data_IF_782074224570
#
_entry.id   IF_782074224570
#
_cell.length_a   1.000
_cell.length_b   1.000
_cell.length_c   1.000
_cell.angle_alpha   90.00
_cell.angle_beta   90.00
_cell.angle_gamma   90.00
#
_symmetry.space_group_name_H-M   'P 1'
#
loop_
_entity.id
_entity.type
_entity.pdbx_description
1 polymer ?
#
# COMPACT_ATOMS: atom_id res chain seq x y z
N UNK A 1 22.73 -13.82 47.60
CA UNK A 1 22.95 -13.85 50.00
C UNK A 1 22.76 -12.44 50.13
N UNK A 2 22.02 -12.19 50.99
CA UNK A 2 22.12 -10.86 51.75
C UNK A 2 23.72 -10.82 52.69
N UNK A 3 23.90 -9.62 52.78
CA UNK A 3 24.98 -8.89 53.53
C UNK A 3 24.71 -7.55 53.48
N UNK A 4 24.34 -6.22 54.44
CA UNK A 4 23.82 -6.12 55.80
C UNK A 4 24.27 -4.60 55.86
N UNK A 5 22.96 -3.86 56.51
CA UNK A 5 23.89 -2.52 57.26
C UNK A 5 24.61 -2.23 58.05
N UNK A 6 24.96 -1.21 58.20
CA UNK A 6 25.86 -0.93 59.22
C UNK A 6 25.31 1.10 59.66
N UNK A 7 25.02 1.40 60.95
CA UNK A 7 25.09 2.96 61.11
C UNK A 7 25.87 3.28 62.59
N UNK A 8 25.43 4.05 62.89
CA UNK A 8 24.78 5.89 63.22
C UNK A 8 26.23 6.85 62.89
N UNK A 9 25.73 7.78 62.81
CA UNK A 9 26.48 8.84 63.14
C UNK A 9 27.83 9.80 63.74
N UNK A 10 28.02 10.74 63.60
CA UNK A 10 28.60 11.57 63.71
C UNK A 10 28.82 13.10 62.86
N UNK A 11 28.90 14.33 63.83
CA UNK A 11 29.14 15.38 63.82
C UNK A 11 29.87 16.47 62.31
N UNK A 12 29.13 17.41 61.77
CA UNK A 12 29.24 17.67 60.40
C UNK A 12 30.78 18.81 60.36
N UNK A 13 31.55 18.57 58.76
CA UNK A 13 32.24 19.44 58.83
C UNK A 13 31.90 19.86 57.56
N UNK A 14 32.09 21.55 57.06
CA UNK A 14 31.47 22.38 55.74
C UNK A 14 32.29 21.86 54.46
N UNK A 15 32.66 21.08 53.31
CA UNK A 15 33.14 20.91 52.44
C UNK A 15 32.23 21.92 51.24
N UNK A 16 33.21 22.69 50.87
CA UNK A 16 32.76 23.63 49.87
C UNK A 16 32.42 22.71 48.58
N UNK A 17 31.33 22.51 47.94
CA UNK A 17 31.01 22.24 46.27
C UNK A 17 30.40 23.76 45.86
N UNK A 18 31.43 24.90 45.69
CA UNK A 18 30.94 25.71 45.11
C UNK A 18 30.74 26.29 44.19
N UNK A 19 30.05 24.95 43.35
CA UNK A 19 29.34 25.23 41.80
C UNK A 19 28.21 26.21 41.86
N UNK A 20 28.65 27.31 41.52
CA UNK A 20 27.32 28.30 41.71
C UNK A 20 25.80 27.89 41.01
N UNK A 21 24.90 28.44 41.77
CA UNK A 21 23.53 28.17 40.76
C UNK A 21 23.68 28.57 39.12
N UNK A 22 24.38 29.56 39.09
CA UNK A 22 24.17 29.85 37.57
C UNK A 22 25.45 28.91 36.94
N UNK A 23 26.21 28.36 36.89
CA UNK A 23 27.15 27.19 36.46
C UNK A 23 26.14 25.98 36.32
N UNK A 24 25.45 25.77 37.65
CA UNK A 24 24.12 24.98 37.44
C UNK A 24 23.30 25.04 36.10
N UNK A 25 22.60 26.30 36.48
CA UNK A 25 21.90 26.50 35.43
C UNK A 25 21.79 26.69 34.29
N UNK A 26 23.32 27.12 33.78
CA UNK A 26 23.95 27.11 32.51
C UNK A 26 24.43 25.87 32.10
N UNK A 27 24.88 24.94 32.98
CA UNK A 27 24.77 23.57 32.37
C UNK A 27 23.05 22.67 32.04
N UNK A 28 22.25 23.34 32.72
CA UNK A 28 21.04 22.79 32.45
C UNK A 28 20.39 23.58 31.34
N UNK A 29 20.40 24.82 31.03
CA UNK A 29 20.15 25.61 29.64
C UNK A 29 20.98 24.44 28.40
N UNK A 30 22.15 24.80 28.74
CA UNK A 30 22.78 23.99 27.74
C UNK A 30 22.53 22.73 27.24
N UNK A 31 21.86 22.02 28.18
CA UNK A 31 21.73 20.55 28.44
C UNK A 31 20.10 20.86 27.45
N UNK A 32 19.53 21.47 27.61
CA UNK A 32 17.82 21.92 26.90
C UNK A 32 17.74 22.24 25.79
N UNK A 33 19.14 23.12 25.56
CA UNK A 33 19.50 24.09 24.54
C UNK A 33 19.56 22.92 23.66
N UNK A 34 20.34 22.31 23.20
CA UNK A 34 21.15 20.92 22.36
C UNK A 34 20.01 19.93 22.00
N UNK A 35 19.04 20.23 23.03
CA UNK A 35 17.93 19.05 22.83
C UNK A 35 16.90 19.29 22.34
N UNK A 36 16.81 21.29 22.15
CA UNK A 36 15.46 21.88 21.22
C UNK A 36 15.57 22.02 20.27
N UNK A 37 14.45 21.55 19.13
CA UNK A 37 13.40 21.58 17.98
C UNK A 37 14.36 22.89 17.28
N UNK A 38 14.11 24.38 18.24
CA UNK A 38 14.47 24.95 17.58
C UNK A 38 15.83 25.56 17.03
N UNK A 39 16.66 24.72 17.93
CA UNK A 39 18.30 24.53 16.93
C UNK A 39 18.74 24.37 15.74
N UNK A 40 17.92 23.25 14.97
CA UNK A 40 17.73 22.50 13.84
C UNK A 40 17.76 23.48 12.74
N UNK A 41 18.60 23.53 12.15
CA UNK A 41 18.23 24.81 10.76
C UNK A 41 17.07 24.49 9.98
N UNK A 42 17.11 25.69 9.22
CA UNK A 42 15.60 26.37 8.89
C UNK A 42 15.42 25.33 7.89
N UNK A 43 16.33 24.74 6.61
CA UNK A 43 15.96 23.46 6.23
C UNK A 43 15.34 22.14 6.41
N UNK A 44 15.90 21.84 7.46
CA UNK A 44 15.58 20.74 8.27
C UNK A 44 14.05 20.80 8.92
N UNK A 45 14.08 22.14 9.73
CA UNK A 45 12.68 22.54 9.87
C UNK A 45 11.42 22.58 9.21
N UNK A 46 11.75 23.03 7.81
CA UNK A 46 11.18 22.95 6.60
C UNK A 46 10.93 21.47 6.04
N UNK A 47 11.62 20.71 6.29
CA UNK A 47 11.93 19.04 6.23
C UNK A 47 10.61 18.69 7.25
N UNK A 48 10.54 18.77 8.23
CA UNK A 48 10.03 18.51 9.14
C UNK A 48 8.37 18.79 9.18
N UNK A 49 8.27 20.06 8.55
CA UNK A 49 7.18 20.95 8.23
C UNK A 49 6.41 20.17 7.24
N UNK A 50 7.67 19.32 5.88
CA UNK A 50 6.57 18.54 5.13
C UNK A 50 5.81 17.22 5.43
N UNK A 51 5.57 16.93 6.55
CA UNK A 51 5.56 15.42 7.21
C UNK A 51 4.01 15.87 7.61
N UNK A 52 3.77 17.21 7.75
CA UNK A 52 2.11 17.59 8.25
C UNK A 52 1.61 18.40 7.15
N UNK A 53 0.10 18.38 7.36
CA UNK A 53 -1.07 18.80 6.47
C UNK A 53 -0.74 19.86 6.64
N UNK A 54 -0.64 20.95 5.79
CA UNK A 54 -0.40 22.08 5.64
C UNK A 54 -1.20 23.33 6.60
N UNK A 55 -2.35 22.92 6.97
CA UNK A 55 -3.58 23.39 7.82
C UNK A 55 -1.94 23.65 9.29
N UNK A 56 -1.36 22.71 9.45
CA UNK A 56 -0.60 22.31 10.91
C UNK A 56 0.63 23.07 10.65
N UNK A 57 1.33 23.18 9.03
CA UNK A 57 2.64 23.81 9.18
C UNK A 57 2.71 25.44 9.30
N UNK A 58 1.52 25.61 8.70
CA UNK A 58 0.93 27.25 9.05
C UNK A 58 0.63 27.60 10.29
N UNK A 59 0.20 26.85 11.47
CA UNK A 59 -0.17 26.77 12.59
C UNK A 59 1.27 26.84 13.22
N UNK A 60 2.16 26.40 12.80
CA UNK A 60 3.14 26.48 13.85
C UNK A 60 4.00 27.95 13.67
N UNK A 61 3.73 29.28 12.86
CA UNK A 61 3.33 30.56 12.94
C UNK A 61 3.14 31.13 13.93
N UNK A 62 2.58 30.31 14.78
CA UNK A 62 2.08 30.68 16.44
C UNK A 62 3.11 30.18 17.35
N UNK A 63 4.41 29.64 17.32
CA UNK A 63 5.18 29.33 17.60
C UNK A 63 6.46 30.66 18.04
N UNK A 64 7.92 30.80 18.89
CA UNK A 64 8.26 31.70 19.34
C UNK A 64 8.98 31.88 17.15
N UNK A 65 9.45 33.59 17.07
CA UNK A 65 9.86 34.20 16.04
C UNK A 65 10.68 33.33 15.01
N UNK A 66 10.94 32.66 15.22
CA UNK A 66 11.80 31.65 14.77
C UNK A 66 10.69 30.80 13.22
N UNK A 67 9.70 30.13 14.02
CA UNK A 67 8.59 29.47 13.24
C UNK A 67 7.84 30.60 12.14
N UNK A 68 7.80 31.71 12.49
CA UNK A 68 6.88 32.66 12.08
C UNK A 68 7.58 32.59 10.27
N UNK A 69 6.38 32.08 9.27
CA UNK A 69 6.79 32.60 7.74
C UNK A 69 7.51 31.25 7.46
N UNK A 70 8.42 30.12 8.16
CA UNK A 70 8.92 28.97 7.45
C UNK A 70 8.13 28.06 6.88
N UNK A 71 6.46 28.39 6.94
CA UNK A 71 5.82 27.41 5.96
C UNK A 71 5.80 27.91 4.70
N UNK A 72 6.38 28.83 4.56
CA UNK A 72 6.06 30.10 3.18
C UNK A 72 7.03 29.56 2.21
N UNK A 73 7.79 29.05 3.00
CA UNK A 73 9.32 27.95 1.77
C UNK A 73 9.27 26.68 2.06
N UNK A 74 8.36 25.96 2.60
CA UNK A 74 8.13 24.31 2.66
C UNK A 74 7.74 24.04 1.31
N UNK A 75 8.66 22.99 0.88
CA UNK A 75 8.32 22.70 -0.85
C UNK A 75 7.50 21.90 -0.67
N UNK A 76 6.89 21.37 0.18
CA UNK A 76 5.52 20.18 0.19
C UNK A 76 4.31 21.19 0.70
N UNK A 77 2.97 20.39 -0.19
CA UNK A 77 1.69 21.05 0.45
C UNK A 77 0.81 20.48 0.17
N UNK A 78 -0.10 20.47 1.51
CA UNK A 78 -1.18 19.26 1.39
C UNK A 78 -2.41 20.01 1.89
N UNK A 79 -3.42 20.37 0.67
CA UNK A 79 -4.76 20.42 1.23
C UNK A 79 -5.80 19.83 0.95
N UNK A 80 -6.51 19.85 2.33
CA UNK A 80 -8.06 19.34 1.89
C UNK A 80 -9.48 20.04 1.74
N UNK A 81 -10.11 19.90 1.32
CA UNK A 81 -11.18 21.23 0.86
C UNK A 81 -11.88 22.01 1.67
N UNK A 82 -12.02 22.06 3.05
CA UNK A 82 -12.22 22.99 3.64
C UNK A 82 -11.10 24.02 3.51
N UNK A 83 -9.69 23.32 3.66
CA UNK A 83 -8.19 24.47 3.34
C UNK A 83 -8.01 24.59 1.74
N UNK A 84 -8.45 24.56 1.35
CA UNK A 84 -7.90 24.78 0.10
C UNK A 84 -8.61 25.78 -0.51
N UNK A 85 -9.95 25.60 -0.02
CA UNK A 85 -10.48 27.18 -0.03
C UNK A 85 -10.46 28.47 0.93
N UNK A 86 -9.89 28.25 1.73
CA UNK A 86 -9.50 28.99 2.96
C UNK A 86 -8.01 29.52 2.02
N UNK A 87 -6.92 28.73 1.20
CA UNK A 87 -5.78 28.92 1.41
C UNK A 87 -6.03 30.12 -0.04
N UNK A 88 -7.10 29.65 -0.56
CA UNK A 88 -7.45 30.52 -1.88
C UNK A 88 -7.76 32.53 -1.48
N UNK A 89 -8.68 32.05 -0.22
CA UNK A 89 -9.14 33.58 0.05
C UNK A 89 -8.19 34.05 1.15
N UNK A 90 -7.57 33.52 2.05
CA UNK A 90 -6.74 34.64 2.55
C UNK A 90 -5.13 34.42 2.08
N UNK A 91 -5.26 34.70 0.69
CA UNK A 91 -4.04 34.96 0.37
C UNK A 91 -2.54 33.85 0.31
N UNK A 92 -2.88 32.65 0.37
CA UNK A 92 -2.00 31.98 1.08
C UNK A 92 -0.98 31.84 -0.29
N UNK A 93 -1.68 31.50 -1.47
CA UNK A 93 -0.51 31.80 -2.81
C UNK A 93 0.21 32.74 -2.88
N UNK A 94 0.04 33.86 -2.28
CA UNK A 94 0.62 35.23 -2.01
C UNK A 94 1.88 35.04 -1.21
N UNK A 95 1.32 34.12 -0.32
CA UNK A 95 2.61 34.12 1.42
C UNK A 95 3.42 32.66 0.28
N UNK A 96 3.03 32.17 -0.33
CA UNK A 96 4.21 30.83 -0.93
C UNK A 96 5.00 30.84 -1.83
N UNK A 97 6.04 31.33 -1.56
CA UNK A 97 7.44 31.84 -1.91
C UNK A 97 8.33 30.60 -1.75
N UNK A 98 8.45 29.70 -1.87
CA UNK A 98 9.29 27.86 -2.10
C UNK A 98 9.70 28.28 -3.44
N UNK A 99 10.79 28.35 -3.55
CA UNK A 99 11.38 28.26 -5.62
C UNK A 99 11.17 27.32 -6.04
N UNK A 100 11.32 25.78 -5.07
CA UNK A 100 10.94 24.68 -5.54
C UNK A 100 9.65 24.14 -5.13
N UNK A 101 8.92 23.28 -5.43
CA UNK A 101 8.23 22.26 -5.12
C UNK A 101 8.61 20.89 -5.32
N UNK A 102 8.31 19.93 -3.99
CA UNK A 102 9.02 18.77 -4.08
C UNK A 102 7.27 18.03 -4.14
N UNK A 103 6.38 18.46 -3.51
CA UNK A 103 5.17 17.71 -3.43
C UNK A 103 3.70 18.39 -3.36
N UNK A 104 2.72 18.29 -4.09
CA UNK A 104 1.35 18.49 -3.97
C UNK A 104 0.91 17.62 -3.23
N UNK A 105 -0.32 17.45 -2.71
CA UNK A 105 -1.69 16.90 -2.31
C UNK A 105 -2.52 17.44 -1.87
N UNK A 106 -4.00 17.44 -3.03
CA UNK A 106 -5.17 18.05 -2.62
C UNK A 106 -6.34 16.73 -3.01
N UNK A 107 -6.94 17.37 -1.90
CA UNK A 107 -8.11 16.63 -1.33
C UNK A 107 -9.21 17.32 -1.42
N UNK A 108 -10.10 17.07 -2.61
CA UNK A 108 -11.46 17.80 -2.62
C UNK A 108 -12.56 17.41 -3.32
N UNK A 109 -13.87 17.55 -2.80
CA UNK A 109 -14.99 17.15 -4.26
C UNK A 109 -15.88 18.32 -4.03
N UNK A 110 -15.60 19.19 -4.10
CA UNK A 110 -16.50 20.55 -4.26
C UNK A 110 -16.35 20.90 -5.29
N UNK A 111 -17.23 21.38 -6.48
CA UNK A 111 -16.94 21.81 -7.58
C UNK A 111 -16.65 22.71 -7.70
N UNK A 112 -17.23 23.89 -6.83
CA UNK A 112 -16.48 25.64 -6.48
C UNK A 112 -14.90 25.16 -6.53
N UNK A 113 -14.07 24.45 -6.08
CA UNK A 113 -12.95 24.42 -5.67
C UNK A 113 -11.91 24.02 -6.91
N UNK A 114 -12.97 23.78 -8.23
CA UNK A 114 -12.54 23.53 -9.80
C UNK A 114 -11.18 24.56 -9.96
N UNK A 115 -11.77 25.67 -10.03
CA UNK A 115 -10.78 27.22 -10.40
C UNK A 115 -9.33 26.68 -9.42
N UNK A 116 -9.59 26.50 -8.08
CA UNK A 116 -8.40 26.60 -7.32
C UNK A 116 -7.55 25.65 -7.27
N UNK A 117 -8.46 24.17 -7.75
CA UNK A 117 -7.25 23.10 -8.36
C UNK A 117 -6.47 23.49 -9.17
N UNK A 118 -7.07 24.10 -10.37
CA UNK A 118 -6.17 24.33 -11.50
C UNK A 118 -4.72 25.15 -11.38
N UNK A 119 -5.75 25.86 -10.09
CA UNK A 119 -3.98 27.17 -9.71
C UNK A 119 -3.28 26.54 -9.01
N UNK A 120 -3.34 25.66 -8.36
CA UNK A 120 -2.45 24.90 -7.55
C UNK A 120 -1.61 23.76 -8.37
N UNK A 121 -2.19 22.78 -9.13
CA UNK A 121 -1.96 22.23 -10.33
C UNK A 121 -0.87 22.91 -11.03
N UNK A 122 -1.74 24.15 -11.73
CA UNK A 122 -0.19 24.92 -12.75
C UNK A 122 0.81 25.73 -12.18
N UNK A 123 0.65 26.01 -10.87
CA UNK A 123 2.06 26.09 -9.96
C UNK A 123 2.62 24.97 -9.69
N UNK A 124 1.97 23.84 -9.45
CA UNK A 124 2.95 22.82 -9.21
C UNK A 124 3.91 22.38 -10.46
N UNK A 125 3.20 22.38 -11.69
CA UNK A 125 3.55 22.33 -12.93
C UNK A 125 4.98 23.32 -13.30
N UNK A 126 4.57 24.76 -12.96
CA UNK A 126 5.45 25.73 -13.31
C UNK A 126 6.82 25.97 -11.86
N UNK A 127 6.47 24.90 -10.91
CA UNK A 127 7.61 24.75 -10.20
C UNK A 127 8.30 23.62 -10.10
N UNK A 128 8.41 22.92 -10.92
CA UNK A 128 8.93 21.53 -11.42
C UNK A 128 8.81 20.27 -10.18
N UNK A 129 7.35 20.36 -10.04
CA UNK A 129 7.19 19.27 -8.75
C UNK A 129 7.24 17.93 -8.94
N UNK A 130 7.82 17.51 -8.26
CA UNK A 130 8.51 15.59 -8.27
C UNK A 130 7.43 14.58 -7.87
N UNK A 131 6.33 15.04 -7.27
CA UNK A 131 4.99 14.15 -6.76
C UNK A 131 4.03 14.90 -6.86
N UNK A 132 2.68 14.20 -7.24
CA UNK A 132 1.74 14.70 -7.18
C UNK A 132 0.44 13.63 -6.94
N UNK A 133 -0.62 14.27 -5.70
CA UNK A 133 -1.31 13.55 -5.58
C UNK A 133 -3.00 14.28 -5.25
N UNK A 134 -4.00 13.25 -6.01
CA UNK A 134 -4.88 14.39 -6.51
C UNK A 134 -5.63 13.85 -6.19
N UNK A 135 -6.84 13.94 -5.42
CA UNK A 135 -7.86 12.85 -4.50
C UNK A 135 -9.28 14.04 -5.12
N UNK A 136 -9.60 13.41 -6.40
CA UNK A 136 -10.66 14.31 -6.75
C UNK A 136 -12.70 13.84 -6.69
N UNK A 137 -12.93 13.85 -5.62
CA UNK A 137 -14.30 13.65 -5.18
C UNK A 137 -15.24 14.18 -5.57
N UNK A 138 -15.46 14.77 -6.96
CA UNK A 138 -16.76 15.28 -8.01
C UNK A 138 -17.90 14.26 -7.96
N UNK A 139 -19.09 14.83 -7.89
CA UNK A 139 -19.99 14.08 -7.88
C UNK A 139 -20.17 13.60 -8.99
N UNK A 140 -20.56 12.60 -9.90
CA UNK A 140 -20.67 11.34 -10.76
C UNK A 140 -21.30 12.32 -11.91
N UNK A 141 -21.81 13.62 -11.78
CA UNK A 141 -22.49 14.45 -12.96
C UNK A 141 -21.31 15.61 -13.13
N UNK A 142 -20.70 15.20 -12.50
CA UNK A 142 -19.40 16.55 -13.47
C UNK A 142 -17.85 15.74 -13.67
N UNK A 143 -17.57 15.97 -14.62
CA UNK A 143 -16.60 15.69 -15.53
C UNK A 143 -15.64 16.88 -15.44
N UNK A 144 -14.62 17.03 -14.38
CA UNK A 144 -13.49 17.31 -14.37
C UNK A 144 -12.61 16.97 -15.64
N UNK A 145 -11.89 18.19 -16.17
CA UNK A 145 -10.83 17.99 -17.27
C UNK A 145 -9.46 18.55 -16.34
N UNK A 146 -8.61 18.16 -16.39
CA UNK A 146 -7.37 18.63 -16.12
C UNK A 146 -6.54 19.26 -16.93
N UNK A 147 -5.91 20.83 -16.59
CA UNK A 147 -5.27 21.58 -17.66
C UNK A 147 -3.98 20.62 -18.57
N UNK A 148 -3.80 21.32 -19.84
CA UNK A 148 -3.25 20.41 -20.80
C UNK A 148 -1.65 20.47 -20.14
N UNK A 149 -1.37 21.50 -19.36
CA UNK A 149 0.29 21.38 -18.95
C UNK A 149 0.21 20.16 -17.65
N UNK A 150 -0.60 19.77 -17.27
CA UNK A 150 -0.37 18.88 -16.26
C UNK A 150 0.11 17.06 -17.04
N UNK A 151 -0.31 17.13 -18.16
CA UNK A 151 0.33 15.98 -19.32
C UNK A 151 1.10 16.05 -19.74
N UNK A 152 2.09 17.49 -19.41
CA UNK A 152 3.33 17.72 -20.18
C UNK A 152 4.20 18.14 -18.95
N UNK A 153 5.15 17.17 -18.88
CA UNK A 153 6.05 17.28 -17.21
C UNK A 153 7.16 16.88 -17.32
N UNK A 154 8.06 16.83 -17.67
CA UNK A 154 9.85 15.97 -17.31
C UNK A 154 10.22 16.04 -16.03
N UNK A 155 9.47 16.74 -14.71
CA UNK A 155 9.88 16.58 -13.68
C UNK A 155 9.20 15.58 -12.64
N UNK A 156 8.02 15.06 -12.73
CA UNK A 156 7.34 14.42 -12.31
C UNK A 156 7.70 13.03 -12.20
N UNK A 157 7.93 12.55 -11.10
CA UNK A 157 8.41 11.07 -10.70
C UNK A 157 7.33 10.28 -9.81
N UNK A 158 6.25 10.64 -9.35
CA UNK A 158 5.02 10.37 -8.66
C UNK A 158 4.12 10.68 -9.00
N UNK A 159 2.85 10.24 -9.25
CA UNK A 159 1.48 10.42 -9.88
C UNK A 159 0.54 9.65 -9.23
N UNK A 160 -0.10 10.36 -8.36
CA UNK A 160 -1.30 9.87 -7.64
C UNK A 160 -2.80 10.01 -7.98
N UNK A 161 -3.81 9.49 -8.75
CA UNK A 161 -4.77 10.13 -8.79
C UNK A 161 -6.13 9.47 -8.53
N UNK A 162 -6.91 9.69 -7.43
CA UNK A 162 -8.03 9.03 -7.04
C UNK A 162 -9.37 9.80 -6.81
N UNK A 163 -10.25 9.21 -7.18
CA UNK A 163 -11.52 9.91 -7.32
C UNK A 163 -12.98 8.54 -6.75
N UNK A 164 -13.11 8.83 -5.42
CA UNK A 164 -15.11 8.33 -5.27
C UNK A 164 -16.20 8.09 -6.21
N UNK A 165 -15.94 8.79 -7.49
CA UNK A 165 -17.05 8.52 -8.33
C UNK A 165 -16.63 8.46 -9.51
N UNK A 166 -15.05 7.77 -9.76
CA UNK A 166 -14.78 7.63 -10.89
C UNK A 166 -14.35 8.94 -12.23
N UNK A 167 -13.51 9.56 -12.04
CA UNK A 167 -12.90 10.79 -12.69
C UNK A 167 -12.55 10.29 -14.03
N UNK A 168 -12.90 11.19 -14.78
CA UNK A 168 -12.98 10.67 -16.49
C UNK A 168 -11.39 11.23 -17.01
N UNK A 169 -9.86 10.51 -17.17
CA UNK A 169 -9.09 10.97 -17.93
C UNK A 169 -9.07 10.74 -19.45
N UNK A 170 -8.90 12.05 -20.19
CA UNK A 170 -9.31 12.15 -21.34
C UNK A 170 -7.80 12.69 -21.85
N UNK A 171 -6.01 12.56 -21.92
CA UNK A 171 -5.36 13.09 -22.52
C UNK A 171 -6.15 13.71 -24.09
N UNK A 172 -5.92 15.42 -24.07
CA UNK A 172 -6.43 15.85 -25.35
C UNK A 172 -5.23 16.04 -26.25
N UNK A 173 -4.01 16.08 -25.70
CA UNK A 173 -2.51 16.49 -26.17
C UNK A 173 -1.56 15.09 -25.91
N UNK A 174 -1.05 15.22 -26.22
CA UNK A 174 0.83 13.83 -26.56
C UNK A 174 1.03 13.96 -24.78
N UNK A 175 0.92 13.22 -24.05
CA UNK A 175 1.52 12.89 -22.55
C UNK A 175 3.14 12.71 -22.91
N UNK A 176 3.65 13.70 -22.40
CA UNK A 176 5.27 13.92 -21.50
C UNK A 176 5.22 13.61 -20.38
N UNK A 177 5.44 12.33 -19.67
CA UNK A 177 5.77 12.06 -18.53
C UNK A 177 7.26 11.35 -17.93
N UNK A 178 8.45 12.36 -19.08
CA UNK A 178 9.29 11.61 -19.07
C UNK A 178 10.40 11.13 -18.12
N UNK A 179 9.96 11.82 -16.43
CA UNK A 179 10.50 10.91 -15.31
C UNK A 179 10.19 10.33 -14.56
N UNK A 180 8.65 10.09 -14.89
CA UNK A 180 7.24 9.49 -14.33
C UNK A 180 7.95 7.44 -13.85
N UNK A 181 8.20 7.20 -12.86
CA UNK A 181 8.71 6.31 -12.25
C UNK A 181 7.28 5.25 -11.36
N UNK A 182 6.34 6.23 -11.07
CA UNK A 182 5.39 5.83 -10.07
C UNK A 182 3.60 6.05 -10.73
N UNK A 183 3.15 5.38 -11.67
CA UNK A 183 1.79 5.75 -11.73
C UNK A 183 0.59 4.93 -10.99
N UNK A 184 -0.16 5.67 -10.15
CA UNK A 184 -1.36 5.25 -9.35
C UNK A 184 -2.82 5.86 -9.77
N UNK A 185 -3.71 5.13 -10.53
CA UNK A 185 -5.20 5.63 -10.97
C UNK A 185 -5.81 4.86 -10.23
N UNK A 186 -6.55 5.36 -9.43
CA UNK A 186 -7.95 4.76 -8.11
C UNK A 186 -9.09 5.41 -8.63
N UNK A 187 -10.17 4.28 -9.08
CA UNK A 187 -11.13 4.38 -10.01
C UNK A 187 -11.38 5.72 -11.11
N UNK A 188 -10.42 5.62 -11.99
CA UNK A 188 -10.40 6.55 -12.95
C UNK A 188 -11.25 5.84 -14.73
N UNK A 189 -11.95 6.85 -14.93
CA UNK A 189 -12.46 6.43 -16.40
C UNK A 189 -11.61 6.62 -17.33
N UNK A 190 -11.05 5.36 -17.94
CA UNK A 190 -9.99 5.38 -19.19
C UNK A 190 -10.31 4.52 -20.47
N UNK A 191 -10.12 4.75 -21.33
CA UNK A 191 -10.42 4.19 -22.56
C UNK A 191 -9.25 3.34 -22.82
N UNK A 192 -9.52 2.26 -23.67
CA UNK A 192 -7.82 1.42 -23.89
C UNK A 192 -7.11 2.44 -24.47
N UNK A 193 -7.76 3.36 -25.34
CA UNK A 193 -6.87 4.41 -26.60
C UNK A 193 -6.08 4.80 -24.83
N UNK A 194 -7.03 5.58 -24.56
CA UNK A 194 -6.49 6.71 -23.21
C UNK A 194 -4.88 6.31 -22.36
N UNK A 195 -4.96 4.89 -22.09
CA UNK A 195 -4.27 4.18 -21.87
C UNK A 195 -2.82 4.21 -22.18
N UNK A 196 -3.45 3.57 -23.51
CA UNK A 196 -1.93 3.52 -24.02
C UNK A 196 -1.00 4.76 -24.31
N UNK A 197 -1.90 6.44 -24.79
CA UNK A 197 -1.91 7.24 -25.00
C UNK A 197 -0.87 7.86 -23.65
N UNK A 198 -1.61 7.58 -22.76
CA UNK A 198 -0.67 7.73 -21.02
C UNK A 198 0.80 7.18 -21.02
N UNK A 199 0.73 5.36 -21.44
CA UNK A 199 2.00 4.69 -21.15
C UNK A 199 3.03 5.26 -22.05
N UNK A 200 2.66 5.16 -23.43
CA UNK A 200 3.46 5.80 -24.45
C UNK A 200 4.28 7.06 -24.00
N UNK A 201 3.41 7.84 -23.07
CA UNK A 201 4.34 9.06 -22.13
C UNK A 201 5.42 8.93 -21.37
N UNK A 202 5.08 7.74 -21.33
CA UNK A 202 6.33 7.25 -19.50
C UNK A 202 7.60 6.31 -19.90
N UNK A 203 8.37 6.77 -20.24
CA UNK A 203 9.40 5.64 -20.74
C UNK A 203 9.89 5.15 -19.80
N UNK A 204 9.96 5.60 -18.41
CA UNK A 204 10.80 5.57 -16.96
C UNK A 204 10.08 4.53 -16.01
N UNK A 205 8.76 4.23 -16.53
CA UNK A 205 8.07 3.89 -15.55
C UNK A 205 8.53 2.75 -15.30
N UNK A 206 8.52 2.54 -14.15
CA UNK A 206 8.71 1.43 -12.85
C UNK A 206 7.41 0.39 -12.34
N UNK A 207 6.75 0.99 -11.83
CA UNK A 207 5.55 0.94 -11.02
C UNK A 207 3.87 1.31 -11.69
N UNK A 208 2.88 0.57 -12.08
CA UNK A 208 1.72 1.27 -12.36
C UNK A 208 1.02 0.41 -11.23
N UNK A 209 -0.58 1.04 -11.00
CA UNK A 209 -1.22 0.93 -9.85
C UNK A 209 -2.41 1.07 -10.72
N UNK A 210 -3.28 0.33 -11.01
CA UNK A 210 -4.90 0.63 -11.79
C UNK A 210 -5.65 -0.30 -10.84
N UNK A 211 -6.64 0.43 -9.67
CA UNK A 211 -7.37 0.38 -8.73
C UNK A 211 -8.63 0.66 -9.32
N UNK A 212 -10.00 -0.26 -9.35
CA UNK A 212 -11.36 0.86 -10.07
C UNK A 212 -11.44 1.01 -11.11
N UNK A 213 -10.29 0.31 -12.00
CA UNK A 213 -10.03 1.01 -13.11
C UNK A 213 -10.30 0.10 -14.75
N UNK A 214 -11.83 -0.34 -14.61
CA UNK A 214 -12.46 -1.22 -15.09
C UNK A 214 -12.59 -0.83 -16.80
N UNK A 215 -12.86 0.12 -16.95
CA UNK A 215 -13.40 0.70 -18.20
C UNK A 215 -12.19 0.03 -19.65
N UNK A 216 -10.95 0.05 -19.40
CA UNK A 216 -9.80 -0.62 -20.18
C UNK A 216 -10.19 -2.54 -20.05
N UNK A 217 -10.34 -2.80 -21.97
CA UNK A 217 -10.48 -4.32 -22.23
C UNK A 217 -9.09 -4.89 -22.35
N UNK A 218 -8.47 -4.04 -23.05
CA UNK A 218 -6.78 -4.45 -22.75
C UNK A 218 -5.80 -3.54 -22.28
N UNK A 219 -4.74 -4.18 -21.48
CA UNK A 219 -3.84 -3.62 -21.01
C UNK A 219 -2.62 -3.67 -21.29
N UNK A 220 -2.00 -3.31 -22.68
CA UNK A 220 -0.84 -3.68 -22.86
C UNK A 220 0.17 -2.64 -22.57
N UNK A 221 1.44 -3.63 -21.91
CA UNK A 221 2.46 -3.13 -21.51
C UNK A 221 3.89 -3.49 -22.22
N UNK A 222 3.38 -3.90 -23.31
CA UNK A 222 5.09 -4.29 -24.42
C UNK A 222 6.12 -3.57 -24.49
N UNK A 223 5.63 -1.92 -24.68
CA UNK A 223 6.08 -0.99 -25.23
C UNK A 223 6.48 -0.43 -23.82
N UNK A 224 6.55 -0.98 -22.22
CA UNK A 224 6.65 -0.26 -21.34
C UNK A 224 8.16 -1.09 -20.80
N UNK A 225 9.10 -1.26 -21.35
CA UNK A 225 10.36 -2.43 -21.16
C UNK A 225 11.10 -1.97 -19.38
N UNK A 226 10.38 -0.79 -18.97
CA UNK A 226 10.77 -0.07 -17.87
C UNK A 226 9.98 -1.01 -16.37
N UNK A 227 8.97 -0.68 -16.39
CA UNK A 227 7.98 -0.87 -15.76
C UNK A 227 8.41 -2.82 -15.23
N UNK A 228 8.29 -3.04 -13.97
CA UNK A 228 8.57 -3.87 -13.25
C UNK A 228 7.57 -4.70 -12.17
N UNK A 229 6.68 -3.61 -11.34
CA UNK A 229 5.18 -3.60 -10.57
C UNK A 229 3.85 -3.51 -11.58
N UNK A 230 3.32 -4.15 -11.35
CA UNK A 230 1.72 -3.81 -11.64
C UNK A 230 0.89 -4.53 -10.61
N UNK A 231 -0.02 -3.49 -10.55
CA UNK A 231 -0.70 -3.81 -9.58
C UNK A 231 -2.37 -3.18 -10.08
N UNK A 232 -3.20 -4.67 -10.58
CA UNK A 232 -4.67 -4.33 -10.64
C UNK A 232 -5.97 -5.16 -9.47
N UNK A 233 -6.53 -3.96 -9.12
CA UNK A 233 -7.44 -4.41 -8.51
C UNK A 233 -9.01 -4.03 -9.20
N UNK A 234 -10.12 -4.84 -9.22
CA UNK A 234 -10.55 -4.42 -9.93
C UNK A 234 -12.44 -4.34 -9.02
N UNK A 235 -13.41 -3.75 -9.69
CA UNK A 235 -14.62 -3.43 -9.18
C UNK A 235 -15.28 -4.91 -9.00
N UNK A 236 -16.49 -4.62 -7.87
CA UNK A 236 -17.62 -5.78 -7.71
C UNK A 236 -18.52 -6.10 -8.78
N UNK A 237 -19.20 -5.14 -9.58
CA UNK A 237 -19.83 -5.27 -10.49
C UNK A 237 -19.65 -5.68 -12.07
N UNK A 238 -18.49 -5.64 -12.22
CA UNK A 238 -17.82 -5.99 -13.00
C UNK A 238 -17.33 -7.25 -14.42
N UNK A 239 -18.71 -7.13 -15.00
CA UNK A 239 -18.25 -8.39 -15.96
C UNK A 239 -17.83 -8.71 -17.26
N UNK A 240 -16.76 -7.25 -17.76
CA UNK A 240 -15.76 -7.13 -18.75
C UNK A 240 -14.71 -8.47 -18.30
N UNK A 241 -14.67 -8.80 -19.20
CA UNK A 241 -12.90 -9.74 -19.62
C UNK A 241 -11.88 -8.58 -19.46
N UNK A 242 -11.02 -8.56 -18.93
CA UNK A 242 -9.64 -7.63 -19.02
C UNK A 242 -8.59 -8.57 -19.55
N UNK A 243 -7.60 -8.23 -20.62
CA UNK A 243 -6.37 -8.72 -20.73
C UNK A 243 -5.51 -8.02 -20.10
N UNK A 244 -4.06 -8.62 -19.96
CA UNK A 244 -2.98 -8.38 -19.71
C UNK A 244 -1.55 -8.55 -20.21
N UNK A 245 -1.06 -7.91 -21.32
CA UNK A 245 0.18 -8.42 -21.73
C UNK A 245 1.16 -7.94 -21.21
N UNK A 246 1.97 -8.55 -21.05
CA UNK A 246 2.72 -8.14 -19.99
C UNK A 246 4.28 -8.66 -19.67
N UNK A 247 5.17 -8.51 -20.84
CA UNK A 247 6.33 -9.61 -21.53
C UNK A 247 7.51 -9.12 -20.18
N UNK A 248 7.47 -7.79 -19.72
CA UNK A 248 8.76 -7.44 -18.97
C UNK A 248 8.25 -7.33 -17.33
N UNK A 249 7.28 -7.24 -17.13
CA UNK A 249 6.92 -7.32 -15.56
C UNK A 249 7.22 -8.45 -14.55
N UNK A 250 7.72 -8.23 -13.47
CA UNK A 250 8.65 -9.20 -12.43
C UNK A 250 7.70 -9.07 -11.30
N UNK A 251 6.67 -7.96 -10.75
CA UNK A 251 5.88 -8.44 -9.90
C UNK A 251 4.67 -7.90 -10.20
N UNK A 252 3.50 -9.18 -10.12
CA UNK A 252 2.11 -8.56 -10.49
C UNK A 252 1.59 -8.72 -9.09
N UNK A 253 0.14 -7.70 -8.88
CA UNK A 253 -0.66 -8.48 -7.54
C UNK A 253 -1.78 -7.94 -8.40
N UNK A 254 -2.82 -9.16 -8.37
CA UNK A 254 -3.95 -9.35 -8.82
C UNK A 254 -5.44 -9.30 -7.74
N UNK A 255 -6.13 -8.17 -7.86
CA UNK A 255 -6.92 -8.49 -6.68
C UNK A 255 -8.62 -8.50 -7.29
N UNK A 256 -9.42 -9.18 -7.20
CA UNK A 256 -10.34 -9.02 -7.99
C UNK A 256 -11.58 -9.66 -7.65
N UNK A 257 -13.05 -9.97 -8.32
CA UNK A 257 -13.93 -10.06 -7.41
C UNK A 257 -14.66 -11.35 -8.71
N UNK A 258 -15.19 -11.16 -9.43
CA UNK A 258 -15.97 -11.92 -10.69
C UNK A 258 -15.28 -12.80 -11.53
N UNK A 259 -14.61 -11.68 -12.22
CA UNK A 259 -13.53 -12.40 -13.37
C UNK A 259 -12.10 -11.85 -13.29
N UNK A 260 -11.42 -13.14 -13.36
CA UNK A 260 -10.12 -13.07 -13.61
C UNK A 260 -9.68 -12.43 -14.69
N UNK A 261 -8.73 -11.57 -14.61
CA UNK A 261 -8.07 -11.14 -15.64
C UNK A 261 -7.44 -12.07 -16.64
N UNK A 262 -7.15 -12.53 -18.06
CA UNK A 262 -6.62 -13.16 -19.03
C UNK A 262 -4.84 -12.66 -18.69
N UNK A 263 -4.18 -13.26 -18.44
CA UNK A 263 -2.12 -12.81 -18.55
C UNK A 263 -1.98 -13.13 -20.16
N UNK A 264 -1.53 -12.75 -20.68
CA UNK A 264 -0.67 -13.15 -21.98
C UNK A 264 1.13 -12.51 -22.07
N UNK A 265 1.85 -13.16 -21.87
CA UNK A 265 3.41 -12.80 -22.14
C UNK A 265 3.60 -12.42 -20.91
N UNK A 266 3.64 -13.26 -19.52
CA UNK A 266 4.24 -13.00 -18.08
C UNK A 266 6.00 -13.28 -17.70
N UNK A 267 6.20 -13.51 -19.49
CA UNK A 267 7.40 -14.67 -19.08
C UNK A 267 8.58 -14.48 -18.15
N UNK A 268 9.08 -12.70 -18.05
CA UNK A 268 9.53 -12.55 -16.97
C UNK A 268 9.04 -11.99 -15.52
N UNK A 269 7.93 -12.77 -15.21
CA UNK A 269 7.16 -12.35 -13.97
C UNK A 269 7.73 -13.84 -12.48
N UNK A 270 8.21 -13.35 -11.73
CA UNK A 270 9.10 -13.41 -10.44
C UNK A 270 8.27 -13.76 -9.09
N UNK A 271 7.29 -12.31 -9.32
CA UNK A 271 6.50 -12.14 -7.84
C UNK A 271 4.60 -12.29 -8.14
N UNK A 272 4.08 -13.26 -7.76
CA UNK A 272 2.83 -12.54 -7.96
C UNK A 272 2.30 -12.92 -7.07
N UNK A 273 0.69 -11.75 -6.50
CA UNK A 273 0.18 -12.03 -5.33
C UNK A 273 -1.66 -12.09 -6.26
N UNK A 274 -1.79 -12.72 -5.87
CA UNK A 274 -3.98 -13.13 -6.15
C UNK A 274 -4.50 -13.44 -4.93
N UNK A 275 -5.31 -12.25 -4.97
CA UNK A 275 -6.44 -12.32 -3.80
C UNK A 275 -7.81 -12.30 -4.41
N UNK A 276 -9.21 -12.61 -4.05
CA UNK A 276 -10.15 -12.47 -4.21
C UNK A 276 -11.34 -11.56 -3.28
N UNK A 277 -11.91 -10.85 -3.81
CA UNK A 277 -12.99 -10.34 -2.83
C UNK A 277 -13.87 -10.92 -2.27
N UNK A 278 -14.45 -11.78 -3.26
CA UNK A 278 -16.04 -12.38 -2.98
C UNK A 278 -15.69 -13.68 -3.36
N UNK A 279 -16.26 -14.55 -3.12
CA UNK A 279 -16.90 -15.87 -3.67
C UNK A 279 -17.00 -15.20 -4.80
N UNK A 280 -17.00 -15.92 -6.12
CA UNK A 280 -17.39 -15.46 -7.44
C UNK A 280 -18.69 -16.01 -7.68
N UNK A 281 -19.66 -15.37 -8.26
CA UNK A 281 -21.28 -15.46 -8.02
C UNK A 281 -21.57 -16.15 -9.36
N UNK A 282 -22.09 -17.40 -9.11
CA UNK A 282 -22.61 -18.27 -10.21
C UNK A 282 -21.92 -17.96 -11.58
N UNK A 283 -20.45 -17.90 -11.68
CA UNK A 283 -20.20 -17.86 -13.02
C UNK A 283 -20.33 -19.42 -13.11
N UNK A 284 -20.22 -19.36 -14.72
CA UNK A 284 -20.61 -21.14 -15.27
C UNK A 284 -19.12 -21.72 -14.57
N UNK A 285 -19.53 -22.92 -13.90
CA UNK A 285 -18.33 -23.76 -13.09
C UNK A 285 -17.70 -23.85 -14.41
N UNK A 286 -17.70 -24.13 -15.61
CA UNK A 286 -16.50 -24.58 -16.42
C UNK A 286 -15.67 -23.32 -17.19
N UNK A 287 -16.44 -22.36 -17.09
CA UNK A 287 -15.59 -20.62 -17.27
C UNK A 287 -14.55 -20.57 -16.40
N UNK A 288 -15.19 -20.79 -14.89
CA UNK A 288 -14.04 -20.39 -13.81
C UNK A 288 -13.02 -21.33 -13.70
N UNK A 289 -13.29 -22.54 -14.03
CA UNK A 289 -12.49 -23.69 -14.17
C UNK A 289 -11.46 -23.31 -15.52
N UNK A 290 -11.46 -22.88 -16.57
CA UNK A 290 -10.76 -22.50 -17.27
C UNK A 290 -10.06 -21.35 -17.27
N UNK A 291 -10.73 -20.23 -16.75
CA UNK A 291 -10.31 -19.24 -16.22
C UNK A 291 -8.86 -19.25 -15.20
N UNK A 292 -9.33 -20.07 -14.21
CA UNK A 292 -8.49 -20.50 -13.38
C UNK A 292 -6.90 -21.23 -13.83
N UNK A 293 -7.42 -22.52 -14.81
CA UNK A 293 -6.03 -23.11 -15.24
C UNK A 293 -5.40 -22.38 -15.97
N UNK A 294 -6.00 -21.46 -16.92
CA UNK A 294 -4.81 -20.51 -18.10
C UNK A 294 -4.16 -19.15 -16.79
N UNK A 295 -4.63 -19.47 -15.66
CA UNK A 295 -4.01 -18.33 -14.54
C UNK A 295 -2.90 -18.96 -14.18
N UNK A 296 -2.90 -20.04 -13.68
CA UNK A 296 -2.25 -20.83 -13.53
C UNK A 296 -1.08 -21.63 -14.14
N UNK A 297 -1.36 -21.74 -15.06
CA UNK A 297 -0.31 -21.56 -16.92
C UNK A 297 0.32 -21.00 -16.78
N UNK A 298 -0.36 -19.77 -16.88
CA UNK A 298 1.09 -18.49 -16.80
C UNK A 298 2.02 -18.17 -15.90
N UNK A 299 1.19 -18.78 -14.45
CA UNK A 299 2.07 -18.26 -13.20
C UNK A 299 2.91 -19.79 -13.29
N UNK A 300 3.30 -21.02 -14.12
CA UNK A 300 3.80 -21.60 -13.64
C UNK A 300 5.58 -21.42 -13.37
N UNK A 301 5.98 -20.78 -14.10
CA UNK A 301 7.37 -19.96 -13.73
C UNK A 301 7.93 -18.77 -12.41
N UNK A 302 6.99 -18.90 -11.99
CA UNK A 302 7.02 -17.47 -10.75
C UNK A 302 7.67 -18.47 -9.73
N UNK A 303 8.72 -17.47 -9.35
CA UNK A 303 9.71 -17.66 -7.93
C UNK A 303 8.81 -17.69 -6.60
N UNK A 304 8.15 -16.61 -6.49
CA UNK A 304 7.02 -16.34 -5.10
C UNK A 304 5.87 -15.80 -5.55
N UNK A 305 4.82 -16.51 -5.05
CA UNK A 305 3.54 -16.61 -5.24
C UNK A 305 2.90 -16.57 -4.00
N UNK A 306 1.71 -15.82 -3.85
CA UNK A 306 1.33 -15.34 -2.76
C UNK A 306 -0.33 -15.43 -3.05
N UNK A 307 -1.60 -16.91 -2.35
CA UNK A 307 -2.60 -16.61 -2.30
C UNK A 307 -3.25 -15.88 -1.36
N UNK A 308 -4.78 -15.32 -1.39
CA UNK A 308 -5.64 -14.83 -0.80
C UNK A 308 -6.47 -15.73 -0.45
N UNK A 309 -7.04 -15.77 0.67
CA UNK A 309 -8.06 -16.18 1.24
C UNK A 309 -8.85 -16.82 0.60
N UNK A 310 -9.76 -16.22 -0.34
CA UNK A 310 -11.04 -16.66 -1.66
C UNK A 310 -10.33 -17.27 -2.64
N UNK A 311 -9.13 -17.01 -2.84
CA UNK A 311 -8.37 -17.62 -4.09
C UNK A 311 -8.25 -19.07 -3.93
N UNK A 312 -7.80 -19.59 -2.23
CA UNK A 312 -7.28 -20.84 -2.13
C UNK A 312 -8.30 -21.85 -1.55
N UNK A 313 -9.71 -21.02 -1.39
CA UNK A 313 -11.01 -21.75 -1.20
C UNK A 313 -11.67 -21.80 -2.60
N UNK A 314 -11.44 -21.07 -3.83
CA UNK A 314 -11.67 -21.84 -4.77
C UNK A 314 -11.06 -22.86 -5.44
N UNK A 315 -9.84 -23.43 -5.35
CA UNK A 315 -9.38 -24.71 -5.48
C UNK A 315 -9.73 -26.14 -4.67
N UNK A 316 -10.64 -25.94 -3.61
CA UNK A 316 -11.55 -26.42 -3.40
C UNK A 316 -12.89 -26.69 -4.24
N UNK A 317 -13.63 -25.98 -4.78
CA UNK A 317 -14.44 -26.25 -5.22
C UNK A 317 -14.61 -27.41 -6.25
N UNK A 318 -15.79 -28.45 -6.08
CA UNK A 318 -15.86 -29.57 -7.08
C UNK A 318 -15.45 -29.35 -8.28
N UNK A 319 -15.84 -28.41 -8.97
CA UNK A 319 -15.27 -27.99 -10.79
C UNK A 319 -14.11 -28.67 -10.94
N UNK A 320 -13.41 -27.52 -9.85
CA UNK A 320 -11.97 -27.97 -9.84
C UNK A 320 -11.28 -29.18 -9.02
N UNK A 321 -11.60 -29.99 -8.38
CA UNK A 321 -11.08 -31.30 -8.55
C UNK A 321 -11.16 -32.26 -9.17
N UNK A 322 -10.29 -33.26 -9.13
CA UNK A 322 -9.82 -34.19 -10.08
C UNK A 322 -8.97 -33.60 -11.36
N UNK A 323 -9.09 -32.29 -11.44
CA UNK A 323 -7.92 -31.39 -12.77
C UNK A 323 -6.54 -31.26 -12.33
N UNK A 324 -5.85 -31.74 -13.41
CA UNK A 324 -4.40 -31.67 -12.92
C UNK A 324 -4.21 -29.79 -12.91
N UNK A 325 -3.48 -29.54 -11.87
CA UNK A 325 -2.79 -28.54 -11.69
C UNK A 325 -1.10 -28.40 -12.50
N UNK A 326 -0.83 -27.51 -13.22
CA UNK A 326 0.53 -27.35 -13.54
C UNK A 326 1.50 -27.62 -12.53
N UNK A 327 2.69 -28.06 -13.02
CA UNK A 327 3.75 -27.71 -11.97
C UNK A 327 4.46 -26.82 -11.85
N UNK A 328 4.79 -26.46 -10.48
CA UNK A 328 5.17 -24.54 -10.37
C UNK A 328 6.29 -24.37 -10.02
N UNK A 329 6.92 -24.01 -10.31
CA UNK A 329 8.82 -23.63 -9.85
C UNK A 329 9.00 -22.85 -8.90
N UNK A 330 7.75 -22.76 -7.96
CA UNK A 330 7.64 -21.86 -6.49
C UNK A 330 8.79 -22.13 -5.58
N UNK A 331 9.09 -21.26 -5.27
CA UNK A 331 10.76 -21.66 -4.31
C UNK A 331 9.97 -21.11 -2.81
N UNK A 332 8.67 -19.86 -3.01
CA UNK A 332 8.42 -19.07 -1.60
C UNK A 332 7.07 -19.12 -1.87
N UNK A 333 6.27 -19.68 -1.32
CA UNK A 333 4.97 -19.39 -1.08
C UNK A 333 4.49 -18.90 -0.04
N UNK A 334 3.39 -18.61 -0.34
CA UNK A 334 2.36 -17.12 0.91
C UNK A 334 0.76 -17.76 0.67
N UNK A 335 0.02 -18.44 1.69
CA UNK A 335 -1.25 -18.39 1.87
C UNK A 335 -1.95 -17.68 2.95
N UNK A 336 -2.96 -17.21 2.05
CA UNK A 336 -3.52 -16.02 3.05
C UNK A 336 -5.16 -16.94 3.86
N UNK A 337 -4.87 -17.92 4.33
CA UNK A 337 -5.99 -19.02 4.58
C UNK A 337 -5.89 -18.84 5.74
N UNK A 338 -7.53 -18.52 6.59
CA UNK A 338 -7.86 -19.46 7.75
C UNK A 338 -8.59 -20.65 7.54
N UNK A 339 -7.40 -21.32 8.12
CA UNK A 339 -7.64 -22.84 8.54
C UNK A 339 -8.50 -22.93 9.65
N UNK A 340 -9.92 -23.93 9.19
CA UNK A 340 -11.11 -23.63 10.19
C UNK A 340 -11.46 -25.09 10.35
N UNK A 341 -11.72 -26.00 11.13
CA UNK A 341 -12.29 -27.24 11.79
C UNK A 341 -12.04 -28.32 10.34
N UNK A 342 -10.89 -28.89 11.39
CA UNK A 342 -10.83 -30.49 10.92
C UNK A 342 -10.38 -30.74 9.45
N UNK A 343 -10.35 -30.16 8.37
CA UNK A 343 -10.62 -30.52 7.03
C UNK A 343 -9.14 -28.88 6.70
N UNK A 344 -8.61 -29.81 6.00
CA UNK A 344 -7.25 -28.82 5.39
C UNK A 344 -7.99 -28.40 4.54
N UNK A 345 -8.07 -27.11 3.86
CA UNK A 345 -8.58 -27.29 2.53
C UNK A 345 -8.16 -28.10 1.11
N UNK A 346 -8.67 -28.74 0.44
CA UNK A 346 -7.82 -29.43 -0.71
C UNK A 346 -7.32 -28.94 -2.09
N UNK A 347 -7.80 -27.34 -1.98
CA UNK A 347 -7.08 -26.32 -2.65
C UNK A 347 -5.69 -26.04 -2.08
N UNK A 348 -5.38 -26.33 -0.73
CA UNK A 348 -4.12 -26.21 -0.12
C UNK A 348 -3.27 -27.50 -0.81
N UNK A 349 -3.57 -28.99 -0.10
CA UNK A 349 -2.82 -30.15 -0.34
C UNK A 349 -2.75 -29.54 -1.67
N UNK A 350 -3.32 -29.61 -3.23
CA UNK A 350 -3.00 -29.53 -4.67
C UNK A 350 -1.88 -28.28 -4.83
N UNK A 351 -1.96 -27.18 -3.86
CA UNK A 351 -0.82 -26.43 -4.37
C UNK A 351 0.56 -26.81 -3.81
N UNK A 352 0.56 -27.58 -2.55
CA UNK A 352 2.19 -28.25 -1.85
C UNK A 352 2.43 -28.70 -3.07
N UNK A 353 1.57 -30.11 -3.31
CA UNK A 353 1.67 -31.31 -4.61
C UNK A 353 2.10 -30.99 -5.80
N UNK A 354 1.67 -29.88 -5.94
CA UNK A 354 2.25 -29.33 -7.29
C UNK A 354 3.34 -27.99 -7.30
N UNK A 355 3.89 -27.92 -6.01
CA UNK A 355 4.91 -26.92 -5.97
C UNK A 355 6.60 -27.86 -5.63
N UNK A 356 7.36 -28.82 -6.31
CA UNK A 356 8.09 -29.52 -5.71
C UNK A 356 9.40 -28.99 -5.07
N UNK A 357 9.61 -27.38 -5.81
CA UNK A 357 10.64 -26.90 -5.55
C UNK A 357 10.54 -25.77 -4.34
N UNK A 358 9.52 -26.19 -3.54
CA UNK A 358 9.17 -25.15 -2.38
C UNK A 358 10.12 -24.87 -1.30
N UNK A 359 11.22 -23.82 -0.87
CA UNK A 359 11.71 -23.73 0.30
C UNK A 359 11.24 -23.03 1.10
N UNK A 360 10.17 -22.27 0.68
CA UNK A 360 9.42 -21.83 2.29
C UNK A 360 8.44 -21.00 2.08
N UNK A 361 7.41 -21.79 3.05
CA UNK A 361 6.05 -21.54 3.36
C UNK A 361 5.81 -20.68 4.47
N UNK A 362 5.09 -19.52 3.70
CA UNK A 362 4.75 -18.58 4.70
C UNK A 362 2.24 -18.99 4.77
N UNK A 363 2.45 -19.00 6.28
CA UNK A 363 1.02 -18.90 6.35
C UNK A 363 0.52 -17.61 7.08
N UNK A 364 -0.44 -17.16 6.51
CA UNK A 364 -1.31 -16.36 7.90
C UNK A 364 -2.66 -15.92 7.82
N UNK A 365 -2.91 -15.65 9.05
CA UNK A 365 -4.40 -15.46 9.10
C UNK A 365 -5.31 -17.15 10.13
N UNK A 366 -4.17 -17.66 10.50
CA UNK A 366 -4.40 -18.96 11.11
C UNK A 366 -5.62 -18.49 12.37
N UNK A 367 -6.63 -18.88 12.54
CA UNK A 367 -7.68 -18.43 13.26
C UNK A 367 -8.43 -19.40 14.24
N UNK A 368 -8.04 -19.69 15.18
CA UNK A 368 -8.73 -20.44 16.27
C UNK A 368 -9.98 -19.73 16.81
N UNK A 369 -10.80 -20.39 16.64
CA UNK A 369 -12.54 -19.86 16.80
C UNK A 369 -13.12 -18.92 17.53
N UNK A 370 -13.40 -18.02 16.82
CA UNK A 370 -14.16 -16.41 17.84
C UNK A 370 -15.20 -17.28 19.17
N UNK A 371 -14.86 -16.34 20.38
CA UNK A 371 -15.62 -16.66 21.16
C UNK A 371 -17.25 -17.10 21.46
N UNK A 372 -17.15 -17.83 21.47
CA UNK A 372 -18.47 -17.78 22.33
C UNK A 372 -18.32 -17.99 24.16
N UNK A 373 -19.02 -17.32 24.55
CA UNK A 373 -19.05 -16.48 25.93
C UNK A 373 -17.81 -16.94 26.88
N UNK A 374 -16.75 -16.35 27.58
CA UNK A 374 -15.76 -17.22 28.76
C UNK A 374 -16.36 -17.97 29.72
N UNK A 375 -16.07 -18.77 29.99
CA UNK A 375 -16.95 -19.75 30.65
C UNK A 375 -16.23 -21.53 30.62
N UNK A 376 -15.23 -22.03 31.22
CA UNK A 376 -14.53 -23.30 31.37
C UNK A 376 -13.35 -23.07 30.18
N UNK A 377 -12.36 -22.86 30.48
CA UNK A 377 -11.25 -23.96 29.58
C UNK A 377 -11.45 -24.91 30.24
N UNK A 378 -12.03 -25.84 29.05
CA UNK A 378 -11.10 -26.97 28.79
C UNK A 378 -9.65 -27.96 28.20
N UNK A 379 -9.39 -28.73 28.77
CA UNK A 379 -7.98 -29.26 27.80
C UNK A 379 -8.15 -29.68 26.42
N UNK A 380 -9.62 -30.42 26.30
CA UNK A 380 -9.92 -30.67 25.05
C UNK A 380 -9.94 -29.37 23.67
N UNK A 381 -10.01 -28.34 24.46
CA UNK A 381 -9.78 -27.07 23.42
C UNK A 381 -8.20 -27.43 22.66
N UNK A 382 -6.83 -27.36 23.47
CA UNK A 382 -5.91 -27.06 23.27
C UNK A 382 -5.22 -28.45 22.43
N UNK A 383 -6.59 -29.45 22.85
CA UNK A 383 -6.18 -30.94 22.07
C UNK A 383 -6.74 -30.79 20.39
N UNK A 384 -7.98 -30.08 20.40
CA UNK A 384 -8.09 -29.99 19.20
C UNK A 384 -7.48 -29.04 18.08
N UNK A 385 -7.16 -28.00 18.87
CA UNK A 385 -6.02 -26.81 17.70
C UNK A 385 -5.03 -27.43 17.76
N UNK A 386 -4.12 -28.07 18.65
CA UNK A 386 -2.88 -28.78 18.07
C UNK A 386 -3.45 -30.09 17.02
N UNK A 387 -4.48 -30.68 17.06
CA UNK A 387 -5.17 -31.69 16.04
C UNK A 387 -4.96 -30.97 14.98
N UNK A 388 -5.92 -29.95 14.08
CA UNK A 388 -5.83 -29.12 13.27
C UNK A 388 -4.14 -28.65 12.60
N UNK A 389 -3.31 -28.37 13.63
CA UNK A 389 -1.57 -27.99 13.12
C UNK A 389 -1.42 -29.71 13.09
N UNK A 390 -1.21 -30.57 13.91
CA UNK A 390 -0.62 -31.88 13.66
C UNK A 390 -0.81 -32.42 12.16
N UNK A 391 -2.43 -32.16 11.84
CA UNK A 391 -2.92 -32.79 10.75
C UNK A 391 -2.04 -32.25 9.25
N UNK A 392 -2.25 -30.85 9.45
CA UNK A 392 -1.70 -29.70 8.56
C UNK A 392 0.54 -30.13 8.43
N UNK A 393 0.68 -30.61 9.85
CA UNK A 393 2.25 -30.65 9.20
C UNK A 393 2.81 -31.93 8.75
N UNK A 394 1.53 -33.43 8.92
CA UNK A 394 1.55 -34.57 8.46
C UNK A 394 1.21 -34.06 6.89
N UNK A 395 0.31 -33.55 6.17
CA UNK A 395 0.14 -33.31 4.86
C UNK A 395 1.28 -32.32 4.28
N UNK A 396 1.93 -31.47 4.77
CA UNK A 396 3.41 -30.61 4.77
C UNK A 396 4.34 -31.78 4.49
N UNK A 397 4.61 -32.84 5.71
CA UNK A 397 6.08 -33.52 5.27
C UNK A 397 5.36 -34.78 4.39
N UNK A 398 4.21 -35.49 4.21
CA UNK A 398 4.38 -35.71 2.87
C UNK A 398 4.17 -35.44 1.18
N UNK A 399 3.63 -34.42 1.66
CA UNK A 399 3.80 -33.28 0.22
C UNK A 399 5.01 -32.84 -0.21
N UNK A 400 6.19 -32.41 0.64
CA UNK A 400 7.49 -31.38 0.50
C UNK A 400 8.62 -32.15 1.24
N UNK A 401 9.40 -32.36 0.28
CA UNK A 401 10.61 -32.56 0.78
C UNK A 401 11.83 -31.56 0.85
N UNK A 402 11.10 -30.48 0.21
CA UNK A 402 12.70 -29.39 0.04
C UNK A 402 12.29 -28.62 0.89
N UNK A 403 11.75 -28.02 1.59
CA UNK A 403 11.08 -27.22 2.51
C UNK A 403 12.11 -26.69 3.56
N UNK A 404 13.02 -25.74 3.54
CA UNK A 404 13.86 -24.72 4.22
C UNK A 404 13.30 -24.21 5.19
N UNK A 405 11.85 -23.68 5.51
CA UNK A 405 11.43 -22.64 5.81
C UNK A 405 10.42 -22.42 6.34
N UNK A 406 9.36 -22.29 7.19
CA UNK A 406 7.60 -22.36 7.86
C UNK A 406 7.91 -21.46 8.57
N UNK A 407 6.67 -20.76 8.36
CA UNK A 407 6.41 -19.15 8.90
C UNK A 407 4.85 -19.11 9.17
N UNK A 408 4.28 -19.30 10.41
CA UNK A 408 3.45 -19.57 10.82
C UNK A 408 2.80 -18.10 11.36
N UNK A 409 2.24 -17.39 11.26
CA UNK A 409 0.99 -15.88 11.32
C UNK A 409 0.10 -16.52 11.97
N UNK A 410 -0.07 -16.94 13.51
CA UNK A 410 -1.31 -16.78 14.07
C UNK A 410 -2.15 -15.72 14.33
N UNK A 411 -3.06 -14.94 14.37
CA UNK A 411 -3.84 -13.80 14.60
C UNK A 411 -4.23 -13.53 16.11
N UNK A 412 -3.51 -12.53 16.39
CA UNK A 412 -2.85 -12.46 17.88
C UNK A 412 -4.58 -11.79 18.65
N UNK A 413 -5.18 -11.30 18.06
CA UNK A 413 -6.96 -10.85 18.87
C UNK A 413 -7.43 -11.60 19.81
N UNK A 414 -6.38 -12.43 20.43
CA UNK A 414 -7.03 -12.71 21.52
C UNK A 414 -5.79 -12.53 23.04
N UNK A 415 -4.46 -12.35 22.56
CA UNK A 415 -3.32 -11.75 23.56
C UNK A 415 -3.34 -10.57 24.29
N UNK A 416 -4.60 -9.59 24.09
CA UNK A 416 -4.74 -8.86 25.26
C UNK A 416 -5.46 -9.79 26.39
N UNK A 417 -4.37 -9.16 27.59
CA UNK A 417 -4.21 -9.35 28.84
C UNK A 417 -5.55 -8.58 29.69
N UNK A 418 -5.68 -7.34 28.88
CA UNK A 418 -6.41 -5.94 29.43
C UNK A 418 -7.81 -5.50 28.94
N UNK A 419 -8.71 -6.69 28.85
CA UNK A 419 -9.94 -6.33 28.36
C UNK A 419 -10.39 -7.51 29.44
N UNK A 420 -11.39 -6.85 30.70
CA UNK A 420 -11.94 -7.34 31.38
C UNK A 420 -13.21 -8.41 31.24
#
# INVERSE_FOLDING_TARGET
MWVKKRYLMTAGVRVRSSLSEKRVRTIKTRALEEGSISFLPDEILQHILCFLPTKFAIRTSLLPKRWKGLWCDTPCISFASCTLMAASRNRTQECYTAQKMMSLQLRTGQIRSVNHINVWIELAMNRRVESLSLELDFKSDYNYTFPDSFFNQSSLKELSLESRFKTMIVPKVSVSWTSLKKLSLRRCKLSDESLATILSGCPVLESLTLWFCDDPTVVDLSDSPSLRTLEVQRDFDVLTPMKILAPHIRCLRLDSTNLLPTLFDVSSLAEAKLSLWCRPLATDGEFLKVAVLMMLESLQNVEKLSFGREFIELFSFPDLLGVPFPMMKVKDLTLEATLHEYVIPPGIERLLQNSSDLKKLHISNWKTRPGVRRRRRSQSRWDAESNDVATFMELMFENIKTLEKMVVRVDDYYLDPYVP
#
